data_IF_472225752030
#
_entry.id   IF_472225752030
#
_cell.length_a   1.000
_cell.length_b   1.000
_cell.length_c   1.000
_cell.angle_alpha   90.00
_cell.angle_beta   90.00
_cell.angle_gamma   90.00
#
_symmetry.space_group_name_H-M   'P 1'
#
loop_
_entity.id
_entity.type
_entity.pdbx_description
1 polymer ?
#
# COMPACT_ATOMS: atom_id res chain seq x y z
N UNK A 1 -23.99 -20.05 12.14
CA UNK A 1 -23.24 -18.44 11.90
C UNK A 1 -23.26 -17.87 11.03
N UNK A 2 -23.20 -16.47 10.47
CA UNK A 2 -23.18 -16.03 8.75
C UNK A 2 -22.45 -16.71 8.13
N UNK A 3 -22.65 -16.32 6.85
CA UNK A 3 -21.96 -17.09 5.83
C UNK A 3 -20.47 -16.64 6.05
N UNK A 4 -18.89 -17.43 5.31
CA UNK A 4 -18.30 -17.08 5.46
C UNK A 4 -17.11 -17.24 4.35
N UNK A 5 -16.13 -16.11 3.39
CA UNK A 5 -15.43 -16.60 2.51
C UNK A 5 -13.97 -16.39 3.35
N UNK A 6 -12.91 -17.04 2.36
CA UNK A 6 -11.38 -16.98 2.72
C UNK A 6 -11.32 -15.46 1.92
N UNK A 7 -10.02 -15.25 2.64
CA UNK A 7 -9.54 -14.55 2.16
C UNK A 7 -7.87 -14.47 1.91
N UNK A 8 -6.97 -14.42 1.24
CA UNK A 8 -5.71 -14.55 1.06
C UNK A 8 -4.92 -13.36 0.26
N UNK A 9 -4.12 -13.45 1.38
CA UNK A 9 -2.69 -12.22 1.37
C UNK A 9 -1.60 -12.57 0.79
N UNK A 10 -1.16 -12.64 -0.83
CA UNK A 10 0.19 -13.53 -1.07
C UNK A 10 1.29 -12.28 -1.27
N UNK A 11 1.77 -12.14 -0.14
CA UNK A 11 2.90 -11.14 -0.65
C UNK A 11 4.43 -12.24 -0.90
N UNK A 12 5.56 -11.17 -1.08
CA UNK A 12 6.62 -11.94 -1.37
C UNK A 12 7.65 -12.45 -0.55
N UNK A 13 7.05 -12.31 1.09
CA UNK A 13 7.82 -12.70 2.19
C UNK A 13 6.49 -13.60 3.36
N UNK A 14 5.29 -13.02 3.35
CA UNK A 14 4.52 -13.76 4.02
C UNK A 14 2.70 -14.32 2.77
N UNK A 15 2.88 -15.18 3.49
CA UNK A 15 1.36 -15.81 2.88
C UNK A 15 0.07 -15.54 3.98
N UNK A 16 -0.46 -14.74 4.17
CA UNK A 16 -1.74 -14.58 4.95
C UNK A 16 -3.08 -14.94 4.65
N UNK A 17 -3.53 -15.86 5.28
CA UNK A 17 -5.02 -16.87 5.02
C UNK A 17 -5.42 -16.72 6.05
N UNK A 18 -6.91 -16.08 5.72
CA UNK A 18 -7.86 -16.09 6.96
C UNK A 18 -9.36 -16.69 6.77
N UNK A 19 -10.37 -17.28 7.12
CA UNK A 19 -11.98 -17.30 7.34
C UNK A 19 -11.87 -16.21 7.89
N UNK A 20 -13.34 -14.68 7.36
CA UNK A 20 -14.11 -13.97 7.60
C UNK A 20 -15.48 -14.01 7.02
N UNK A 21 -16.53 -13.79 8.51
CA UNK A 21 -17.53 -13.84 8.01
C UNK A 21 -17.88 -13.04 7.32
N UNK A 22 -18.99 -13.06 6.41
CA UNK A 22 -19.90 -11.79 5.83
C UNK A 22 -19.95 -10.40 6.57
N UNK A 23 -20.13 -10.56 7.56
CA UNK A 23 -20.14 -9.25 8.40
C UNK A 23 -18.54 -8.66 8.69
N UNK A 24 -17.64 -9.48 8.66
CA UNK A 24 -16.01 -8.56 8.68
C UNK A 24 -15.73 -9.14 10.07
N UNK A 25 -16.45 -10.08 10.31
CA UNK A 25 -15.30 -11.15 11.78
C UNK A 25 -14.64 -12.09 11.50
N UNK A 26 -13.34 -11.89 11.83
CA UNK A 26 -11.86 -12.56 11.58
C UNK A 26 -12.35 -14.07 12.53
N UNK A 27 -12.88 -14.75 12.06
CA UNK A 27 -12.97 -16.26 12.67
C UNK A 27 -11.37 -17.48 13.15
N UNK A 28 -10.68 -17.31 12.09
CA UNK A 28 -9.34 -17.80 11.76
C UNK A 28 -8.13 -17.46 11.12
N UNK A 29 -6.92 -17.10 11.32
CA UNK A 29 -6.44 -16.66 10.81
C UNK A 29 -4.89 -17.57 10.36
N UNK A 30 -3.95 -17.80 9.35
CA UNK A 30 -2.74 -19.20 9.09
C UNK A 30 -2.39 -17.41 8.34
N UNK A 31 -1.14 -17.44 8.99
CA UNK A 31 0.39 -17.23 8.34
C UNK A 31 1.81 -18.01 7.93
N UNK A 32 1.92 -18.09 6.80
CA UNK A 32 2.85 -18.95 6.39
C UNK A 32 3.91 -17.99 5.89
N UNK A 33 5.59 -18.29 5.64
CA UNK A 33 6.30 -17.99 5.23
C UNK A 33 6.47 -18.38 3.32
N UNK A 34 6.88 -17.48 2.81
CA UNK A 34 6.70 -17.39 0.99
C UNK A 34 7.92 -18.19 0.93
N UNK A 35 7.82 -19.43 0.33
CA UNK A 35 9.19 -19.93 0.06
C UNK A 35 9.01 -20.22 -1.38
N UNK A 36 9.63 -18.92 -1.79
CA UNK A 36 10.01 -18.49 -3.61
C UNK A 36 10.56 -19.67 -4.00
N UNK A 37 11.97 -19.92 -3.10
CA UNK A 37 13.01 -20.98 -3.53
C UNK A 37 12.25 -22.55 -4.34
N UNK A 38 11.14 -22.77 -3.48
CA UNK A 38 10.88 -23.57 -3.65
C UNK A 38 9.69 -23.99 -5.32
N UNK A 39 9.55 -22.93 -5.73
CA UNK A 39 9.04 -23.06 -6.88
C UNK A 39 7.65 -22.24 -6.43
N UNK A 40 6.58 -22.11 -7.93
CA UNK A 40 5.31 -21.47 -7.84
C UNK A 40 4.20 -22.14 -7.42
N UNK A 41 4.63 -23.85 -8.13
CA UNK A 41 3.87 -24.61 -7.28
C UNK A 41 3.58 -25.41 -5.83
N UNK A 42 4.41 -25.21 -5.06
CA UNK A 42 4.95 -25.40 -3.66
C UNK A 42 3.72 -24.59 -3.41
N UNK A 43 4.23 -23.13 -3.51
CA UNK A 43 3.55 -21.87 -2.70
C UNK A 43 1.69 -21.75 -3.06
N UNK A 44 1.70 -22.52 -4.44
CA UNK A 44 -0.21 -22.25 -4.60
C UNK A 44 -0.21 -23.75 -3.86
N UNK A 45 0.36 -24.46 -3.98
CA UNK A 45 0.17 -26.05 -3.06
C UNK A 45 -0.11 -25.66 -1.47
N UNK A 46 0.73 -24.91 -0.80
CA UNK A 46 0.45 -24.42 0.70
C UNK A 46 -0.40 -24.07 1.07
N UNK A 47 -0.62 -22.68 -0.03
CA UNK A 47 -1.92 -21.92 -0.18
C UNK A 47 -3.39 -22.52 -0.24
N UNK A 48 -3.28 -23.42 -0.88
CA UNK A 48 -4.83 -24.52 -1.47
C UNK A 48 -5.32 -25.11 -0.28
N UNK A 49 -3.96 -25.79 0.53
CA UNK A 49 -3.91 -26.70 1.71
C UNK A 49 -4.37 -25.93 2.93
N UNK A 50 -4.10 -24.66 3.10
CA UNK A 50 -4.96 -23.93 3.85
C UNK A 50 -5.89 -23.22 4.35
N UNK A 51 -6.34 -23.32 2.76
CA UNK A 51 -7.55 -22.53 2.12
C UNK A 51 -8.95 -23.97 2.57
N UNK A 52 -8.27 -24.64 1.74
CA UNK A 52 -9.03 -26.14 2.21
C UNK A 52 -9.30 -26.45 3.69
N UNK A 53 -8.29 -26.78 4.26
CA UNK A 53 -8.24 -26.63 5.84
C UNK A 53 -8.86 -25.78 6.44
N UNK A 54 -9.41 -24.54 6.02
CA UNK A 54 -10.76 -23.09 6.86
C UNK A 54 -11.97 -23.51 6.47
N UNK A 55 -11.93 -24.28 5.32
CA UNK A 55 -13.33 -24.59 4.59
C UNK A 55 -13.81 -25.53 5.27
N UNK A 56 -12.90 -26.83 5.40
CA UNK A 56 -13.68 -27.91 6.06
C UNK A 56 -13.85 -27.47 7.41
N UNK A 57 -12.82 -26.92 8.30
CA UNK A 57 -13.31 -26.42 10.00
C UNK A 57 -15.10 -25.76 9.62
N UNK A 58 -15.30 -24.86 8.86
CA UNK A 58 -16.00 -23.88 8.94
C UNK A 58 -17.17 -24.37 8.47
N UNK A 59 -17.19 -25.36 7.35
CA UNK A 59 -18.42 -25.32 6.74
C UNK A 59 -19.56 -26.00 7.96
N UNK A 60 -19.68 -26.70 8.69
CA UNK A 60 -20.23 -26.29 9.40
C UNK A 60 -21.12 -25.43 10.26
N UNK A 61 -20.55 -24.15 10.29
CA UNK A 61 -20.71 -23.46 10.96
C UNK A 61 -21.22 -21.87 9.88
N UNK A 62 -21.48 -22.30 8.59
CA UNK A 62 -21.87 -21.28 7.62
C UNK A 62 -21.91 -21.74 6.51
N UNK A 63 -22.21 -21.22 5.30
CA UNK A 63 -22.24 -21.26 3.89
C UNK A 63 -20.75 -20.64 3.69
N UNK A 64 -20.18 -21.02 2.63
CA UNK A 64 -18.62 -20.88 2.50
C UNK A 64 -19.47 -20.23 0.75
N UNK A 65 -18.80 -18.83 0.80
CA UNK A 65 -19.59 -18.56 -0.07
C UNK A 65 -18.26 -18.13 -1.30
N UNK A 66 -17.05 -18.33 -1.05
CA UNK A 66 -15.89 -18.55 -1.80
C UNK A 66 -14.44 -17.85 -1.47
N UNK A 67 -13.51 -17.46 -1.97
CA UNK A 67 -12.16 -17.55 -1.88
C UNK A 67 -11.28 -16.06 -2.96
N UNK A 68 -11.55 -15.39 -2.13
CA UNK A 68 -10.44 -14.38 -2.72
C UNK A 68 -9.38 -13.91 -2.65
N UNK A 69 -8.41 -13.69 -3.22
CA UNK A 69 -6.90 -14.30 -3.61
C UNK A 69 -6.03 -12.63 -3.94
N UNK A 70 -5.78 -11.75 -3.32
CA UNK A 70 -4.21 -11.11 -3.34
C UNK A 70 -3.19 -11.22 -3.69
N UNK A 71 -2.64 -10.74 -4.82
CA UNK A 71 -1.32 -11.44 -5.28
C UNK A 71 -0.69 -10.25 -5.75
N UNK A 72 0.41 -9.96 -5.74
CA UNK A 72 1.34 -8.89 -5.86
C UNK A 72 1.83 -8.97 -7.85
N UNK A 73 1.24 -8.23 -8.01
CA UNK A 73 1.57 -8.33 -9.91
C UNK A 73 0.49 -7.60 -10.50
N UNK A 74 0.53 -8.20 -11.98
CA UNK A 74 0.35 -7.70 -13.40
C UNK A 74 -1.07 -8.61 -13.31
N UNK A 75 -1.93 -8.93 -13.60
CA UNK A 75 -3.45 -9.22 -13.64
C UNK A 75 -4.01 -9.22 -14.51
N UNK A 76 -4.09 -9.93 -15.52
CA UNK A 76 -5.18 -9.87 -16.38
C UNK A 76 -6.54 -10.12 -16.00
N UNK A 77 -7.39 -9.36 -15.67
CA UNK A 77 -8.82 -9.72 -14.73
C UNK A 77 -9.67 -10.34 -15.89
N UNK A 78 -9.49 -10.48 -16.57
CA UNK A 78 -10.69 -10.92 -17.77
C UNK A 78 -10.41 -12.49 -17.95
N UNK A 79 -9.44 -12.84 -17.72
CA UNK A 79 -8.68 -14.56 -18.19
C UNK A 79 -7.69 -15.12 -16.51
N UNK A 80 -8.06 -13.95 -15.51
CA UNK A 80 -6.85 -14.25 -14.42
C UNK A 80 -5.78 -14.79 -14.37
N UNK A 81 -5.11 -14.66 -15.90
CA UNK A 81 -3.60 -14.82 -16.36
C UNK A 81 -2.60 -13.60 -15.38
N UNK A 82 -1.51 -14.35 -14.63
CA UNK A 82 -0.59 -13.45 -13.63
C UNK A 82 0.49 -13.04 -14.78
N UNK A 83 0.35 -11.81 -15.70
CA UNK A 83 0.95 -11.20 -16.92
C UNK A 83 2.52 -10.81 -16.49
N UNK A 84 2.75 -10.52 -15.23
CA UNK A 84 4.39 -9.97 -14.74
C UNK A 84 4.06 -9.73 -13.23
N UNK A 85 5.20 -10.77 -12.21
CA UNK A 85 5.37 -10.34 -11.67
C UNK A 85 6.60 -10.16 -10.86
N UNK A 86 7.13 -8.82 -9.99
CA UNK A 86 8.51 -8.60 -9.36
C UNK A 86 8.76 -9.64 -8.31
N UNK A 87 7.93 -9.78 -7.36
CA UNK A 87 8.63 -10.61 -6.26
C UNK A 87 7.90 -11.79 -6.38
N UNK A 88 7.60 -12.79 -7.84
CA UNK A 88 6.75 -14.07 -7.76
C UNK A 88 7.96 -14.78 -9.13
N UNK A 89 8.75 -14.94 -8.61
CA UNK A 89 9.31 -15.25 -9.80
C UNK A 89 8.85 -17.12 -10.44
N UNK A 90 8.86 -16.91 -12.33
CA UNK A 90 8.32 -17.76 -12.71
C UNK A 90 6.71 -18.01 -12.83
N UNK A 91 6.01 -17.24 -11.95
CA UNK A 91 4.57 -16.67 -12.17
C UNK A 91 4.02 -15.62 -13.49
N UNK A 92 5.14 -15.13 -14.39
CA UNK A 92 4.48 -14.44 -15.08
C UNK A 92 4.21 -15.91 -16.26
N UNK A 93 3.48 -14.93 -17.17
CA UNK A 93 2.57 -15.36 -18.21
C UNK A 93 1.72 -17.10 -17.62
N UNK A 94 0.84 -17.01 -16.76
CA UNK A 94 0.50 -18.31 -15.85
C UNK A 94 -0.71 -18.25 -15.92
N UNK A 95 -1.42 -19.21 -15.82
CA UNK A 95 -3.19 -19.39 -15.60
C UNK A 95 -3.21 -19.36 -14.10
N UNK A 96 -3.48 -18.42 -13.35
CA UNK A 96 -3.20 -18.50 -11.71
C UNK A 96 -4.44 -18.32 -11.03
N UNK A 97 -5.27 -17.88 -11.65
CA UNK A 97 -6.84 -18.48 -11.57
C UNK A 97 -7.54 -19.44 -11.89
N UNK A 98 -6.99 -20.19 -12.84
CA UNK A 98 -7.56 -21.50 -12.93
C UNK A 98 -6.98 -22.40 -12.62
N UNK A 99 -5.51 -22.33 -12.66
CA UNK A 99 -4.93 -23.43 -11.35
C UNK A 99 -5.44 -23.74 -10.06
N UNK A 100 -5.41 -22.64 -9.25
CA UNK A 100 -6.24 -22.52 -7.94
C UNK A 100 -7.34 -22.96 -7.81
N UNK A 101 -8.20 -22.53 -9.01
CA UNK A 101 -9.71 -23.07 -9.18
C UNK A 101 -9.69 -24.84 -9.49
N UNK A 102 -8.91 -25.31 -10.10
CA UNK A 102 -8.73 -26.84 -10.57
C UNK A 102 -8.36 -27.44 -9.34
N UNK A 103 -7.54 -26.89 -8.10
CA UNK A 103 -6.96 -27.47 -6.68
C UNK A 103 -7.90 -27.49 -6.01
N UNK A 104 -8.52 -25.87 -5.83
CA UNK A 104 -9.85 -26.01 -4.57
C UNK A 104 -11.03 -26.69 -5.35
N UNK A 105 -11.28 -27.03 -6.19
CA UNK A 105 -12.81 -27.53 -6.94
C UNK A 105 -13.95 -26.15 -6.34
N UNK A 106 -13.54 -24.86 -6.06
CA UNK A 106 -14.18 -24.16 -6.27
C UNK A 106 -13.82 -22.50 -6.91
N UNK A 107 -14.83 -21.67 -6.97
CA UNK A 107 -14.75 -20.44 -7.61
C UNK A 107 -13.29 -19.83 -6.70
N UNK A 108 -12.80 -19.20 -7.70
CA UNK A 108 -11.56 -17.93 -7.05
C UNK A 108 -11.96 -16.76 -7.68
N UNK A 109 -11.73 -15.33 -6.81
CA UNK A 109 -11.43 -13.82 -7.02
C UNK A 109 -9.90 -13.48 -7.07
N UNK A 110 -9.62 -13.64 -8.31
CA UNK A 110 -8.12 -12.97 -7.89
C UNK A 110 -7.84 -11.50 -7.99
N UNK A 111 -7.27 -10.64 -7.37
CA UNK A 111 -7.13 -9.42 -7.83
C UNK A 111 -5.62 -9.51 -7.47
N UNK A 112 -5.14 -7.74 -7.58
CA UNK A 112 -4.42 -7.48 -6.90
C UNK A 112 -3.82 -7.02 -5.79
N UNK A 113 -2.52 -7.18 -4.85
CA UNK A 113 -2.81 -6.97 -3.82
C UNK A 113 -2.82 -5.91 -2.79
N UNK A 114 -2.43 -4.71 -3.82
CA UNK A 114 -3.05 -3.51 -3.54
C UNK A 114 -4.50 -2.94 -3.69
N UNK A 115 -4.86 -3.27 -4.12
CA UNK A 115 -6.70 -2.98 -4.39
C UNK A 115 -7.23 -4.41 -3.52
N UNK A 116 -6.79 -5.26 -3.03
CA UNK A 116 -7.24 -6.45 -2.03
C UNK A 116 -7.00 -4.89 -0.68
N UNK A 117 -6.19 -4.49 -0.69
CA UNK A 117 -5.65 -3.76 0.68
C UNK A 117 -6.49 -2.53 0.90
N UNK A 118 -7.00 -1.66 -0.33
CA UNK A 118 -7.88 -0.91 -0.49
C UNK A 118 -9.28 -1.57 -0.18
N UNK A 119 -9.70 -2.43 -0.43
CA UNK A 119 -11.56 -3.16 -0.12
C UNK A 119 -10.98 -3.27 1.29
N UNK A 120 -10.30 -3.41 1.69
CA UNK A 120 -9.86 -3.69 3.35
C UNK A 120 -10.72 -2.50 4.12
N UNK A 121 -9.63 -1.51 3.71
CA UNK A 121 -9.75 -0.32 4.03
C UNK A 121 -11.05 0.46 4.24
N UNK A 122 -11.83 0.45 2.95
CA UNK A 122 -13.07 0.64 2.42
C UNK A 122 -13.86 0.02 3.27
N UNK A 123 -13.71 -1.14 3.67
CA UNK A 123 -14.87 -2.00 4.09
C UNK A 123 -15.00 -1.53 5.52
N UNK A 124 -14.01 -1.87 6.03
CA UNK A 124 -13.80 -1.88 7.80
C UNK A 124 -12.45 -1.26 8.43
N UNK A 125 -12.13 -0.48 7.39
CA UNK A 125 -10.90 0.44 7.90
C UNK A 125 -11.12 2.10 7.58
N UNK A 126 -10.05 2.59 7.54
CA UNK A 126 -10.28 4.38 7.95
C UNK A 126 -10.99 4.52 6.68
N UNK A 127 -11.18 3.92 5.54
CA UNK A 127 -12.27 4.58 4.17
C UNK A 127 -13.27 4.00 4.37
N UNK A 128 -14.07 3.45 5.24
CA UNK A 128 -15.46 2.79 5.55
C UNK A 128 -16.31 4.15 4.72
N UNK A 129 -16.11 5.12 5.40
CA UNK A 129 -17.74 6.39 5.58
C UNK A 129 -17.00 7.32 3.80
N UNK A 130 -16.31 6.65 3.13
CA UNK A 130 -15.79 7.88 2.05
C UNK A 130 -16.19 7.11 0.92
N UNK A 131 -16.56 7.22 -0.21
CA UNK A 131 -17.04 6.43 -1.94
C UNK A 131 -15.40 6.89 -2.42
N UNK A 132 -14.81 7.74 -2.43
CA UNK A 132 -13.46 8.22 -3.25
C UNK A 132 -12.39 8.14 -2.30
N UNK A 133 -11.40 7.13 -2.75
CA UNK A 133 -10.29 7.16 -1.77
C UNK A 133 -9.23 6.42 -2.71
N UNK A 134 -7.91 6.84 -2.62
CA UNK A 134 -6.83 6.22 -2.94
C UNK A 134 -6.25 5.86 -1.75
N UNK A 135 -5.28 4.20 -2.13
CA UNK A 135 -4.38 3.83 -1.09
C UNK A 135 -3.41 3.59 -1.80
N UNK A 136 -2.16 4.04 -1.24
CA UNK A 136 -0.67 3.95 -1.11
C UNK A 136 -0.49 2.83 0.07
N UNK A 137 0.36 1.79 -0.79
CA UNK A 137 0.90 1.09 -0.18
C UNK A 137 2.37 0.96 -0.02
N UNK A 138 2.96 1.15 1.16
CA UNK A 138 4.35 1.53 1.65
C UNK A 138 5.34 0.01 1.50
N UNK A 139 6.19 -0.81 1.02
CA UNK A 139 6.25 -1.82 1.49
C UNK A 139 7.88 -2.19 0.68
N UNK A 140 8.41 -3.19 0.26
CA UNK A 140 9.31 -3.36 -0.88
C UNK A 140 9.47 -2.25 -2.02
N UNK A 141 7.62 -1.90 -2.64
CA UNK A 141 7.92 -1.39 -3.44
C UNK A 141 7.05 0.21 -2.69
N UNK A 142 6.45 0.82 -3.82
CA UNK A 142 4.98 1.02 -3.84
C UNK A 142 3.92 0.93 -4.49
N UNK A 143 2.84 0.55 -3.74
CA UNK A 143 1.56 -0.08 -4.58
C UNK A 143 0.77 0.82 -4.65
N UNK A 144 -0.19 0.92 -5.33
CA UNK A 144 -1.28 1.59 -5.12
C UNK A 144 -2.91 1.22 -6.34
N UNK A 145 -3.81 1.62 -5.34
CA UNK A 145 -5.29 1.48 -5.49
C UNK A 145 -5.85 2.81 -5.83
N UNK A 146 -7.34 2.44 -6.42
CA UNK A 146 -8.23 4.08 -6.25
C UNK A 146 -9.64 3.29 -6.06
N UNK A 147 -10.27 3.60 -5.64
CA UNK A 147 -12.12 3.56 -5.35
C UNK A 147 -12.43 4.73 -5.83
N UNK A 148 -13.35 4.47 -6.36
CA UNK A 148 -14.58 5.72 -6.97
C UNK A 148 -15.88 4.75 -6.94
N UNK A 149 -17.06 5.66 -6.27
CA UNK A 149 -18.15 5.67 -5.75
C UNK A 149 -18.67 4.10 -5.54
N UNK A 150 -17.41 3.49 -4.55
CA UNK A 150 -17.29 2.85 -3.65
C UNK A 150 -16.70 1.36 -4.47
N UNK A 151 -16.05 1.60 -5.83
CA UNK A 151 -15.94 0.61 -6.83
C UNK A 151 -14.37 0.76 -7.07
N UNK A 152 -13.28 -0.58 -6.82
CA UNK A 152 -12.44 -0.41 -7.45
C UNK A 152 -12.17 -0.14 -9.13
N UNK A 153 -11.30 1.30 -9.51
CA UNK A 153 -11.08 1.57 -10.57
C UNK A 153 -9.77 1.52 -11.22
N UNK A 154 -10.28 0.13 -11.88
CA UNK A 154 -9.27 -0.66 -12.41
C UNK A 154 -8.20 -0.40 -14.01
N UNK A 155 -9.01 1.36 -14.27
CA UNK A 155 -8.72 1.84 -15.61
C UNK A 155 -9.00 1.04 -16.81
N UNK A 156 -8.17 1.61 -18.32
CA UNK A 156 -8.72 0.54 -18.86
C UNK A 156 -8.03 -1.14 -19.55
N UNK A 157 -6.93 -1.57 -18.57
CA UNK A 157 -6.36 -3.09 -18.37
C UNK A 157 -5.99 -3.33 -17.14
N UNK A 158 -6.64 -2.86 -16.41
CA UNK A 158 -6.86 -3.17 -14.72
C UNK A 158 -5.27 -2.87 -14.57
N UNK A 159 -4.35 -1.92 -14.56
CA UNK A 159 -3.29 -1.22 -14.30
C UNK A 159 -3.37 -0.21 -13.61
N UNK A 160 -4.53 0.55 -13.40
CA UNK A 160 -4.64 1.90 -12.49
C UNK A 160 -3.95 1.60 -11.00
N UNK A 161 -2.88 2.91 -10.51
CA UNK A 161 -2.86 2.44 -9.53
C UNK A 161 -1.43 2.52 -9.38
N UNK A 162 -0.70 2.43 -10.42
CA UNK A 162 0.78 2.17 -10.35
C UNK A 162 1.85 3.60 -9.89
N UNK A 163 1.26 4.08 -8.72
CA UNK A 163 1.71 5.48 -8.11
C UNK A 163 2.84 5.09 -7.99
N UNK A 164 3.47 4.27 -7.53
CA UNK A 164 5.24 4.08 -7.16
C UNK A 164 6.43 4.29 -8.63
N UNK A 165 5.53 4.12 -10.02
CA UNK A 165 6.38 4.22 -11.15
C UNK A 165 6.21 5.91 -11.69
N UNK A 166 5.12 6.79 -10.80
CA UNK A 166 5.50 7.99 -11.47
C UNK A 166 6.78 8.88 -11.22
N UNK A 167 7.14 9.43 -12.29
CA UNK A 167 8.44 9.82 -12.13
C UNK A 167 8.63 11.30 -11.31
N UNK A 168 8.93 11.28 -10.42
CA UNK A 168 9.51 13.06 -9.25
C UNK A 168 10.57 13.28 -9.57
N UNK A 169 10.97 12.28 -10.50
CA UNK A 169 12.60 13.06 -10.46
C UNK A 169 13.64 12.46 -11.77
N UNK A 170 13.28 13.45 -12.16
CA UNK A 170 13.23 13.32 -14.10
C UNK A 170 14.67 12.43 -14.56
N UNK A 171 15.64 12.92 -13.70
CA UNK A 171 16.84 12.44 -14.09
C UNK A 171 17.50 11.65 -12.84
N UNK A 172 16.48 10.91 -12.26
CA UNK A 172 16.94 9.96 -10.88
C UNK A 172 17.37 8.68 -11.65
N UNK A 173 17.43 7.81 -10.36
CA UNK A 173 18.09 6.35 -10.54
C UNK A 173 17.19 6.03 -10.95
N UNK A 174 17.67 4.67 -12.22
CA UNK A 174 17.13 3.72 -12.88
C UNK A 174 15.85 2.89 -12.39
N UNK A 175 14.85 2.81 -12.41
CA UNK A 175 13.81 1.99 -11.81
C UNK A 175 13.70 0.72 -12.71
N UNK A 176 13.18 -0.20 -11.62
CA UNK A 176 13.06 -1.87 -12.77
C UNK A 176 12.05 -1.88 -14.01
N UNK A 177 11.09 -1.09 -14.01
CA UNK A 177 10.00 -0.62 -14.90
C UNK A 177 10.40 -0.28 -16.43
N UNK A 178 12.15 0.02 -16.22
CA UNK A 178 12.46 0.58 -17.30
C UNK A 178 12.86 2.35 -17.19
N UNK A 179 11.94 2.63 -16.77
CA UNK A 179 12.06 4.19 -16.15
C UNK A 179 13.24 4.62 -15.11
N UNK A 180 13.43 6.00 -14.80
CA UNK A 180 14.24 6.54 -13.98
C UNK A 180 13.36 7.45 -13.27
N UNK A 181 14.04 7.37 -11.95
CA UNK A 181 13.46 8.60 -11.15
C UNK A 181 11.77 8.58 -10.48
N UNK A 182 11.08 7.14 -10.41
CA UNK A 182 9.77 6.47 -9.91
C UNK A 182 10.31 6.78 -8.52
N UNK A 183 9.08 7.10 -8.08
CA UNK A 183 8.72 7.36 -6.87
C UNK A 183 9.21 6.24 -5.60
N UNK A 184 8.75 5.12 -6.09
CA UNK A 184 8.99 3.93 -4.89
C UNK A 184 10.87 3.74 -4.96
N UNK A 185 11.64 4.40 -5.78
CA UNK A 185 12.79 4.32 -6.02
C UNK A 185 13.47 5.28 -4.76
N UNK A 186 12.48 6.06 -4.09
CA UNK A 186 12.64 6.79 -3.00
C UNK A 186 12.16 7.53 -1.63
N UNK A 187 10.34 6.41 -1.47
CA UNK A 187 9.89 6.58 -0.75
C UNK A 187 9.22 4.90 -0.63
N UNK A 188 10.37 3.78 -0.59
CA UNK A 188 9.82 2.43 -0.46
C UNK A 188 10.99 1.89 0.72
N UNK A 189 10.75 1.06 1.26
CA UNK A 189 11.68 -0.30 2.54
C UNK A 189 13.20 -0.02 1.08
N UNK A 190 12.90 -0.70 0.56
CA UNK A 190 14.21 -0.74 -0.53
C UNK A 190 15.10 1.00 -1.15
N UNK A 191 13.78 1.75 -0.83
CA UNK A 191 14.60 3.11 -1.15
C UNK A 191 15.51 3.41 0.07
N UNK A 192 14.99 3.18 1.37
CA UNK A 192 15.53 3.60 2.80
C UNK A 192 17.00 2.81 2.88
N UNK A 193 16.80 1.59 2.09
CA UNK A 193 18.37 1.06 2.68
C UNK A 193 19.07 0.88 1.79
N UNK A 194 18.75 1.49 0.27
CA UNK A 194 19.80 1.98 -0.75
C UNK A 194 20.37 3.02 -0.47
N UNK A 195 19.36 4.33 0.07
CA UNK A 195 20.23 5.59 0.28
C UNK A 195 20.86 5.62 1.56
N UNK A 196 20.50 4.57 2.67
CA UNK A 196 22.12 4.45 3.67
C UNK A 196 22.92 4.22 3.08
N UNK A 197 23.18 2.79 2.33
CA UNK A 197 24.30 2.45 2.01
C UNK A 197 24.92 3.44 1.41
N UNK A 198 24.56 3.90 0.13
CA UNK A 198 25.00 5.12 -0.85
C UNK A 198 25.47 6.15 0.09
N UNK A 199 25.13 6.96 1.60
CA UNK A 199 25.36 7.32 1.96
C UNK A 199 26.89 6.94 2.78
N UNK A 200 26.85 5.91 3.34
CA UNK A 200 27.85 4.38 4.14
C UNK A 200 29.27 5.06 3.02
N UNK A 201 28.88 4.41 1.87
CA UNK A 201 29.79 4.45 0.62
C UNK A 201 30.79 5.67 0.25
N UNK A 202 29.87 6.86 0.34
CA UNK A 202 30.26 7.93 -0.15
C UNK A 202 31.06 8.14 1.44
N UNK A 203 31.08 8.25 3.03
CA UNK A 203 31.29 8.29 3.66
C UNK A 203 30.77 9.37 4.91
N UNK A 204 29.50 9.94 3.98
CA UNK A 204 28.33 11.16 4.77
C UNK A 204 27.52 10.63 5.58
N UNK A 205 27.64 9.63 6.13
CA UNK A 205 27.25 8.64 7.57
C UNK A 205 27.65 7.81 8.16
N UNK A 206 29.04 8.15 9.07
CA UNK A 206 29.87 7.63 9.76
C UNK A 206 29.06 6.68 11.08
N UNK A 207 27.68 7.36 11.58
CA UNK A 207 27.00 6.59 12.28
C UNK A 207 26.22 5.59 11.90
N UNK A 208 25.97 5.68 10.93
CA UNK A 208 24.98 4.83 10.23
C UNK A 208 25.89 3.58 9.74
N UNK A 209 27.11 3.96 9.26
CA UNK A 209 28.31 3.28 8.86
C UNK A 209 28.58 2.22 10.06
N UNK A 210 28.80 2.91 11.39
CA UNK A 210 28.96 1.51 12.99
C UNK A 210 28.04 1.21 13.07
N UNK A 211 26.51 1.19 12.69
CA UNK A 211 25.56 0.39 13.00
C UNK A 211 25.71 -0.81 12.06
N UNK A 212 25.76 -0.17 10.61
CA UNK A 212 25.45 -1.30 9.90
C UNK A 212 26.69 -2.34 9.89
N UNK A 213 27.34 -2.02 10.54
CA UNK A 213 28.96 -3.06 10.76
C UNK A 213 28.46 -4.56 11.71
N UNK A 214 27.54 -3.91 12.55
CA UNK A 214 27.54 -4.81 14.08
C UNK A 214 25.97 -5.23 13.64
N UNK A 215 25.36 -4.78 12.61
CA UNK A 215 23.85 -5.82 12.39
C UNK A 215 23.78 -5.97 10.88
N UNK A 216 23.80 -7.46 10.72
CA UNK A 216 23.55 -8.58 9.76
C UNK A 216 22.68 -8.08 8.96
N UNK A 217 21.43 -8.11 9.35
CA UNK A 217 20.22 -7.77 8.45
C UNK A 217 20.06 -5.84 7.99
N UNK A 218 20.82 -5.52 8.38
CA UNK A 218 20.89 -3.65 8.31
C UNK A 218 19.69 -3.99 7.01
N UNK A 219 18.79 -3.37 7.88
CA UNK A 219 17.43 -2.83 7.07
C UNK A 219 16.40 -1.97 6.75
N UNK A 220 15.89 -1.29 6.78
CA UNK A 220 14.35 -0.16 6.71
C UNK A 220 14.44 -0.39 8.45
N UNK A 221 14.03 -0.78 8.49
CA UNK A 221 13.21 -1.16 10.41
C UNK A 221 14.59 -0.63 11.05
N UNK A 222 16.09 -1.41 11.05
CA UNK A 222 17.00 -1.23 11.69
C UNK A 222 17.53 0.39 11.62
N UNK A 223 17.23 1.42 10.24
CA UNK A 223 17.64 2.29 10.02
C UNK A 223 16.14 3.55 10.60
N UNK A 224 15.26 2.82 10.94
CA UNK A 224 14.16 3.59 11.87
C UNK A 224 14.17 3.87 13.06
N UNK A 225 14.68 2.63 13.45
CA UNK A 225 15.05 2.63 14.96
C UNK A 225 16.20 3.17 15.35
N UNK A 226 17.44 3.77 14.07
CA UNK A 226 17.86 4.42 14.66
C UNK A 226 17.79 6.12 14.20
N UNK A 227 16.64 6.50 13.45
CA UNK A 227 16.31 7.63 13.03
C UNK A 227 15.21 7.80 14.97
N UNK A 228 14.63 6.93 15.47
CA UNK A 228 14.05 7.18 16.45
C UNK A 228 15.10 7.65 17.65
N UNK A 229 16.37 6.98 17.86
CA UNK A 229 17.41 7.15 18.58
C UNK A 229 18.37 8.56 18.94
N UNK A 230 17.65 9.40 17.79
CA UNK A 230 18.28 10.53 17.38
C UNK A 230 19.56 10.49 16.18
N UNK A 231 19.68 9.48 15.82
CA UNK A 231 21.19 9.61 14.34
C UNK A 231 20.43 10.19 13.45
N UNK A 232 21.18 11.34 13.28
CA UNK A 232 20.97 12.38 12.61
C UNK A 232 21.08 11.75 10.94
N UNK A 233 22.02 10.77 10.65
CA UNK A 233 22.50 10.00 9.45
C UNK A 233 20.78 9.35 8.88
N UNK A 234 20.75 8.80 9.67
CA UNK A 234 18.88 7.80 9.92
C UNK A 234 18.08 8.80 9.81
N UNK A 235 17.70 10.06 10.10
CA UNK A 235 16.76 11.13 9.98
C UNK A 235 17.17 11.58 8.97
N UNK A 236 17.86 12.00 8.69
CA UNK A 236 18.35 12.87 6.61
C UNK A 236 18.15 12.30 5.83
N UNK A 237 17.97 10.37 6.09
CA UNK A 237 17.34 9.33 5.18
C UNK A 237 15.64 9.46 5.00
N UNK A 238 15.24 9.49 6.24
CA UNK A 238 13.49 9.32 6.27
C UNK A 238 13.03 11.15 6.47
N UNK A 239 13.23 11.91 6.24
CA UNK A 239 13.30 13.37 5.90
C UNK A 239 13.08 13.20 3.79
N UNK A 240 14.48 12.58 3.25
CA UNK A 240 14.35 12.31 1.85
C UNK A 240 13.58 11.44 1.42
N UNK A 241 13.11 10.55 2.11
CA UNK A 241 11.87 9.51 2.02
C UNK A 241 10.67 10.39 2.30
N UNK A 242 10.40 11.19 2.86
CA UNK A 242 8.84 11.99 3.32
C UNK A 242 8.76 13.35 2.28
N UNK A 243 10.34 13.80 1.84
CA UNK A 243 10.08 14.79 0.64
C UNK A 243 9.47 13.84 -0.34
N UNK A 244 9.82 13.17 -1.04
CA UNK A 244 10.06 12.55 -2.05
C UNK A 244 8.19 12.17 -2.47
N UNK A 245 7.80 11.24 -1.07
CA UNK A 245 6.55 10.61 -0.90
C UNK A 245 5.86 11.83 -0.75
N UNK A 246 5.96 13.08 -0.45
CA UNK A 246 5.18 14.30 -0.30
C UNK A 246 4.98 15.10 -1.82
N UNK A 247 6.51 14.69 -3.03
CA UNK A 247 5.97 15.44 -3.94
C UNK A 247 5.09 14.54 -4.71
N UNK A 248 4.96 13.30 -4.67
CA UNK A 248 3.90 11.93 -5.03
C UNK A 248 2.89 12.32 -4.58
N UNK A 249 2.65 12.74 -3.84
CA UNK A 249 0.85 12.75 -2.82
C UNK A 249 0.62 14.00 -3.05
N UNK A 250 1.51 15.30 -3.38
CA UNK A 250 0.84 16.42 -4.32
C UNK A 250 0.43 16.34 -5.56
N UNK A 251 0.94 15.49 -6.28
CA UNK A 251 0.62 15.73 -7.91
C UNK A 251 -0.73 14.16 -7.78
N UNK A 252 -0.58 13.55 -6.89
CA UNK A 252 -2.03 12.83 -6.52
C UNK A 252 -3.07 13.06 -6.53
N UNK A 253 -2.42 14.04 -5.48
CA UNK A 253 -4.20 14.90 -5.21
C UNK A 253 -4.61 16.51 -5.33
N UNK A 254 -3.45 16.58 -6.46
CA UNK A 254 -3.89 18.01 -7.40
C UNK A 254 -4.49 17.00 -8.61
N UNK A 255 -4.65 15.81 -9.52
CA UNK A 255 -4.96 14.80 -10.34
C UNK A 255 -6.15 14.29 -9.83
N UNK A 256 -5.86 13.83 -8.91
CA UNK A 256 -7.58 13.12 -8.29
C UNK A 256 -8.55 13.61 -8.09
N UNK A 257 -8.06 14.58 -6.67
CA UNK A 257 -8.75 15.26 -5.73
C UNK A 257 -10.04 14.42 -5.01
N UNK A 258 -9.49 13.11 -4.31
CA UNK A 258 -10.44 12.51 -3.97
C UNK A 258 -10.65 12.78 -2.32
N UNK A 259 -11.55 12.37 -1.67
CA UNK A 259 -11.96 12.77 -0.34
C UNK A 259 -10.98 12.36 0.72
N UNK A 260 -10.33 11.08 -0.02
CA UNK A 260 -9.54 10.57 1.31
C UNK A 260 -8.32 9.89 0.65
N UNK A 261 -6.61 10.20 1.08
CA UNK A 261 -5.64 9.05 0.66
C UNK A 261 -5.89 8.24 2.08
N UNK A 262 -5.36 7.22 1.85
CA UNK A 262 -4.87 6.04 2.89
C UNK A 262 -3.66 5.74 2.22
N UNK A 263 -2.92 6.02 3.54
CA UNK A 263 -1.31 5.51 3.46
C UNK A 263 -0.98 3.53 4.38
N UNK A 264 -0.67 2.83 4.09
CA UNK A 264 -0.60 1.96 4.53
C UNK A 264 0.64 0.98 4.19
N UNK A 265 0.81 -0.31 4.67
CA UNK A 265 1.88 -1.01 3.97
C UNK A 265 3.38 -1.26 5.46
N UNK A 266 4.22 -2.17 5.29
CA UNK A 266 4.94 -2.17 6.56
C UNK A 266 5.84 -0.47 6.70
N UNK A 267 5.79 0.14 6.23
CA UNK A 267 6.95 1.34 6.51
C UNK A 267 5.81 1.63 7.15
N UNK A 268 4.69 1.78 7.53
CA UNK A 268 3.82 3.07 7.96
C UNK A 268 4.24 3.34 9.39
N UNK A 269 5.10 1.85 9.99
CA UNK A 269 5.78 2.26 11.47
C UNK A 269 6.73 2.96 11.71
N UNK A 270 7.26 3.70 10.59
CA UNK A 270 7.81 5.16 10.26
C UNK A 270 7.32 6.10 10.21
N UNK A 271 6.05 6.40 10.66
CA UNK A 271 4.98 7.16 10.08
C UNK A 271 5.66 9.35 10.66
N UNK A 272 6.29 8.69 11.85
CA UNK A 272 6.81 9.88 12.62
C UNK A 272 7.89 10.28 12.14
N UNK A 273 8.81 9.57 11.39
CA UNK A 273 10.08 10.19 10.91
C UNK A 273 10.03 10.95 9.42
N UNK A 274 8.74 10.83 9.26
CA UNK A 274 8.11 10.90 7.27
C UNK A 274 7.51 11.58 6.86
N UNK A 275 6.38 11.71 7.53
CA UNK A 275 5.37 11.97 7.75
C UNK A 275 5.38 14.12 7.68
N UNK A 276 5.60 14.32 8.82
CA UNK A 276 5.74 15.83 8.85
C UNK A 276 6.18 16.25 7.43
N UNK A 277 7.56 15.51 6.85
CA UNK A 277 8.20 16.14 5.66
C UNK A 277 7.35 16.27 4.73
N UNK A 278 6.32 15.13 4.60
CA UNK A 278 5.43 14.26 3.49
C UNK A 278 4.81 15.65 3.02
N UNK A 279 3.64 16.03 4.11
CA UNK A 279 2.90 17.16 4.71
C UNK A 279 2.96 18.32 4.50
N UNK A 280 4.64 18.78 4.97
CA UNK A 280 4.94 19.81 4.45
C UNK A 280 5.20 20.36 2.67
N UNK A 281 5.83 19.29 2.00
CA UNK A 281 5.75 19.02 0.77
C UNK A 281 4.18 19.12 0.06
N UNK A 282 3.00 18.53 0.45
CA UNK A 282 2.14 18.24 -0.26
C UNK A 282 1.71 19.85 0.13
N UNK A 283 1.97 20.42 0.98
CA UNK A 283 1.35 21.79 1.11
C UNK A 283 1.66 22.98 -0.10
N UNK A 284 3.36 22.46 -0.08
CA UNK A 284 4.10 23.84 -0.94
C UNK A 284 3.37 23.60 -1.98
N UNK A 285 3.22 22.12 -2.73
CA UNK A 285 3.26 21.53 -4.11
C UNK A 285 1.88 21.41 -4.64
N UNK A 286 0.99 21.11 -4.07
CA UNK A 286 -0.25 21.06 -4.38
C UNK A 286 -1.45 22.33 -4.07
N UNK A 287 -1.91 22.78 -4.74
CA UNK A 287 -2.72 23.70 -5.27
C UNK A 287 -4.14 22.98 -4.29
N UNK A 288 -4.61 22.07 -4.43
CA UNK A 288 -5.73 21.59 -3.84
C UNK A 288 -5.51 21.15 -2.54
N UNK A 289 -4.22 20.40 -2.22
CA UNK A 289 -4.30 20.43 -0.71
C UNK A 289 -3.90 21.64 -0.24
N UNK A 290 -3.04 22.47 -0.16
CA UNK A 290 -3.42 23.91 0.13
C UNK A 290 -4.53 24.42 0.32
N UNK A 291 -5.36 24.43 -0.57
CA UNK A 291 -6.51 24.88 0.08
C UNK A 291 -7.67 23.70 0.49
N UNK A 292 -7.25 22.83 0.91
CA UNK A 292 -8.55 21.79 1.58
C UNK A 292 -7.32 20.79 2.79
N UNK A 293 -6.37 21.39 2.86
CA UNK A 293 -5.53 20.28 4.42
C UNK A 293 -6.91 20.83 5.33
N UNK A 294 -6.69 20.02 6.53
CA UNK A 294 -6.81 20.26 7.63
C UNK A 294 -6.51 21.17 8.30
N UNK A 295 -6.85 22.29 8.87
CA UNK A 295 -6.82 23.02 10.06
C UNK A 295 -5.67 22.25 10.76
N UNK A 296 -4.20 22.83 10.84
CA UNK A 296 -3.47 22.85 11.52
C UNK A 296 -3.66 23.58 12.88
N UNK A 297 -3.40 22.88 14.17
CA UNK A 297 -4.16 23.85 15.49
C UNK A 297 -2.55 24.66 15.76
N UNK A 298 -1.90 24.01 14.92
CA UNK A 298 -0.14 25.05 15.10
C UNK A 298 -0.05 25.91 14.38
N UNK A 299 -1.22 26.28 13.00
CA UNK A 299 -0.83 27.50 12.81
C UNK A 299 -1.95 28.73 13.34
N UNK A 300 -1.72 29.70 13.36
CA UNK A 300 -1.95 31.19 13.80
C UNK A 300 -3.03 31.59 12.16
N UNK A 301 -4.13 31.42 11.90
CA UNK A 301 -4.86 32.07 11.03
C UNK A 301 -4.42 33.17 10.63
N UNK A 302 -3.97 34.15 11.26
CA UNK A 302 -3.38 35.35 11.42
C UNK A 302 -2.21 35.95 10.44
N UNK A 303 -1.55 34.33 10.45
CA UNK A 303 -0.11 34.85 10.00
C UNK A 303 -0.43 33.73 8.69
N UNK A 304 -1.04 33.11 8.06
CA UNK A 304 -1.66 32.61 7.47
C UNK A 304 -1.91 33.42 6.16
N UNK A 305 -0.59 33.56 4.57
CA UNK A 305 -0.55 34.06 3.49
C UNK A 305 -1.23 34.26 2.89
N UNK A 306 -2.33 32.96 3.01
CA UNK A 306 -3.56 32.47 2.17
C UNK A 306 -4.80 33.32 2.62
N UNK A 307 -4.87 33.04 3.83
CA UNK A 307 -5.86 33.84 4.86
C UNK A 307 -5.79 35.26 4.49
N UNK A 308 -4.80 35.92 3.98
CA UNK A 308 -4.91 37.58 3.52
C UNK A 308 -5.43 37.57 2.14
N UNK A 309 -5.34 36.72 1.22
CA UNK A 309 -6.19 36.91 0.02
C UNK A 309 -7.67 36.78 -0.08
N UNK A 310 -8.28 37.95 0.48
CA UNK A 310 -9.64 37.95 0.93
C UNK A 310 -10.18 38.18 -0.95
N UNK A 311 -9.60 37.97 -1.97
CA UNK A 311 -10.08 37.79 -2.86
C UNK A 311 -10.16 36.20 -3.52
N UNK A 312 -9.81 35.22 -3.18
CA UNK A 312 -9.40 33.73 -3.23
C UNK A 312 -10.71 33.50 -3.24
N UNK A 313 -11.83 33.73 -2.01
CA UNK A 313 -12.86 32.96 -1.63
C UNK A 313 -13.91 33.40 -2.19
N UNK A 314 -14.04 34.61 -2.65
CA UNK A 314 -15.31 34.96 -3.19
C UNK A 314 -15.73 34.19 -4.20
N UNK A 315 -15.16 33.51 -5.25
CA UNK A 315 -15.88 32.84 -5.82
C UNK A 315 -15.81 31.35 -6.72
N UNK A 316 -15.00 30.66 -4.91
CA UNK A 316 -15.51 29.75 -4.46
C UNK A 316 -16.07 29.21 -3.12
N UNK A 317 -17.25 29.72 -2.74
CA UNK A 317 -17.72 30.03 -1.33
C UNK A 317 -18.05 28.74 -0.60
N UNK A 318 -18.40 27.24 -1.52
CA UNK A 318 -18.58 26.03 -1.01
C UNK A 318 -17.34 25.08 -1.20
N UNK A 319 -16.31 25.29 -1.94
CA UNK A 319 -15.28 24.01 -2.01
C UNK A 319 -14.74 24.31 -0.23
N UNK A 320 -14.62 25.42 0.35
CA UNK A 320 -13.42 25.37 1.33
C UNK A 320 -13.95 24.30 2.45
N UNK A 321 -15.76 23.84 2.30
CA UNK A 321 -16.33 23.14 3.43
C UNK A 321 -15.23 21.33 3.37
N UNK A 322 -15.26 20.95 2.24
CA UNK A 322 -14.26 19.39 1.98
C UNK A 322 -13.22 19.66 2.12
N UNK A 323 -12.63 18.53 3.32
CA UNK A 323 -10.92 18.45 3.35
C UNK A 323 -10.78 17.22 2.81
N UNK A 324 -9.34 17.40 2.16
CA UNK A 324 -8.74 16.28 1.80
C UNK A 324 -8.42 15.70 2.96
N UNK A 325 -8.70 14.27 3.12
CA UNK A 325 -7.93 13.64 4.29
C UNK A 325 -6.76 12.56 3.88
N UNK A 326 -5.33 12.80 4.30
CA UNK A 326 -4.23 12.03 4.12
C UNK A 326 -4.40 11.33 5.96
N UNK A 327 -4.27 9.95 5.82
CA UNK A 327 -4.16 9.21 6.33
C UNK A 327 -3.66 7.70 6.87
N UNK A 328 -3.49 7.11 7.82
CA UNK A 328 -2.90 5.71 8.03
C UNK A 328 -3.68 4.85 7.81
N UNK A 329 -3.49 3.51 7.22
CA UNK A 329 -4.26 2.63 7.27
C UNK A 329 -4.83 1.86 8.57
N UNK A 330 -5.74 1.65 8.86
CA UNK A 330 -6.51 1.13 10.33
C UNK A 330 -6.06 -0.63 10.03
N UNK A 331 -6.67 -0.95 9.25
CA UNK A 331 -6.49 -2.76 9.38
C UNK A 331 -4.92 -3.07 9.23
N UNK A 332 -4.13 -2.62 9.31
CA UNK A 332 -2.40 -2.32 9.46
C UNK A 332 -2.36 -3.46 8.24
N UNK A 333 -1.35 -4.88 8.37
CA UNK A 333 -0.97 -5.62 7.48
C UNK A 333 -2.47 -6.88 6.96
N UNK A 334 -3.30 -6.50 7.88
CA UNK A 334 -4.88 -7.41 7.36
C UNK A 334 -5.33 -6.75 7.23
N UNK A 335 -5.26 -5.72 6.13
CA UNK A 335 -6.32 -4.79 5.09
C UNK A 335 -6.13 -5.80 3.86
N UNK A 336 -5.14 -6.74 3.65
CA UNK A 336 -5.29 -7.17 2.22
C UNK A 336 -6.13 -8.86 2.46
N UNK A 337 -6.53 -9.42 3.33
CA UNK A 337 -7.06 -10.05 4.07
C UNK A 337 -8.31 -9.68 4.24
N UNK A 338 -8.72 -9.02 4.83
CA UNK A 338 -10.08 -7.98 4.51
C UNK A 338 -10.70 -8.15 3.19
N UNK A 339 -9.94 -7.58 2.68
CA UNK A 339 -10.69 -6.74 1.22
C UNK A 339 -10.36 -8.30 0.01
N UNK A 340 -9.83 -9.19 0.26
CA UNK A 340 -9.65 -10.39 -0.62
C UNK A 340 -11.19 -10.77 0.08
N UNK A 341 -11.17 -11.21 1.02
CA UNK A 341 -12.27 -12.25 1.45
C UNK A 341 -14.13 -11.24 1.22
N UNK A 342 -14.07 -9.96 1.50
CA UNK A 342 -14.94 -9.06 0.92
C UNK A 342 -15.41 -9.76 -0.32
N UNK A 343 -14.45 -9.67 -1.19
CA UNK A 343 -15.13 -9.62 -2.73
C UNK A 343 -15.78 -11.16 -3.57
N UNK A 344 -15.55 -11.90 -2.79
CA UNK A 344 -16.82 -13.43 -2.99
C UNK A 344 -18.24 -13.21 -2.21
N UNK A 345 -18.16 -11.84 -1.42
CA UNK A 345 -19.66 -11.96 -0.62
C UNK A 345 -19.78 -10.63 -0.97
N UNK A 346 -19.31 -9.47 -2.18
CA UNK A 346 -19.80 -8.31 -2.65
C UNK A 346 -20.90 -8.68 -3.60
#
# INVERSE_FOLDING_TARGET
>A
MPDFSIGVDLGGTNLRIAAISTEGQLLEKITLGVKVALGRDHVIGEMCDAVLRLTEKYRGSGRFVGAGIGVPGIIDMETGMMRKSANLPGWSDYPVRDEIERRLGARVFLENDANVAALGEKWLGAARDVDNMAMITLGTGIGGAIILNGKIFYGMNGMAGEFGHVTIEPNGVPCGCGNHGCAERYASATAVVRMAREAIESGQAPALAKAASSDPEFSAKSIYNLAIQGNEDAQRIFHRFGVALGILMAGLVNVLNLDMFVIGGGVISAWDAFAPHMFAEMRERSLVYAATAPDDPKRDPKNDPLAKKEGASAWMPNYTRKKTIVTRALLGSDAGLYGAARIPAS
#
